data_IF_750556740117
#
_entry.id   IF_750556740117
#
_cell.length_a   1.000
_cell.length_b   1.000
_cell.length_c   1.000
_cell.angle_alpha   90.00
_cell.angle_beta   90.00
_cell.angle_gamma   90.00
#
_symmetry.space_group_name_H-M   'P 1'
#
loop_
_entity.id
_entity.type
_entity.pdbx_description
1 polymer ?
#
# COMPACT_ATOMS: atom_id res chain seq x y z
N UNK A 1 -24.34 2.36 -43.03
CA UNK A 1 -23.57 2.87 -42.55
C UNK A 1 -23.78 2.64 -41.24
N UNK A 2 -23.12 1.70 -41.06
CA UNK A 2 -23.44 1.64 -38.96
C UNK A 2 -21.76 2.83 -38.41
N UNK A 3 -22.24 3.53 -37.57
CA UNK A 3 -21.27 3.83 -36.40
C UNK A 3 -20.65 2.90 -35.64
N UNK A 4 -18.98 3.14 -35.79
CA UNK A 4 -18.13 2.10 -34.94
C UNK A 4 -17.77 2.75 -33.39
N UNK A 5 -18.34 2.58 -32.39
CA UNK A 5 -18.56 2.82 -31.40
C UNK A 5 -17.07 2.19 -30.86
N UNK A 6 -16.31 3.17 -30.84
CA UNK A 6 -15.31 2.75 -29.78
C UNK A 6 -14.98 2.64 -28.27
N UNK A 7 -15.27 1.95 -27.83
CA UNK A 7 -15.02 1.71 -26.23
C UNK A 7 -13.67 1.74 -25.80
N UNK A 8 -13.27 3.02 -24.98
CA UNK A 8 -12.55 3.46 -24.38
C UNK A 8 -12.00 2.52 -23.02
N UNK A 9 -11.09 1.69 -23.22
CA UNK A 9 -10.93 1.19 -21.79
C UNK A 9 -10.02 1.37 -20.94
N UNK A 10 -10.20 2.69 -19.92
CA UNK A 10 -9.39 3.65 -19.00
C UNK A 10 -9.18 2.86 -17.90
N UNK A 11 -7.73 2.19 -18.21
CA UNK A 11 -6.59 1.47 -17.15
C UNK A 11 -6.54 1.93 -15.81
N UNK A 12 -7.54 1.77 -15.19
CA UNK A 12 -7.01 3.18 -13.54
C UNK A 12 -5.83 1.49 -12.81
N UNK A 13 -4.71 2.22 -13.33
CA UNK A 13 -3.32 1.75 -12.56
C UNK A 13 -3.56 2.29 -10.44
N UNK A 14 -4.15 0.86 -9.90
CA UNK A 14 -4.01 1.17 -8.70
C UNK A 14 -2.71 0.59 -8.15
N UNK A 15 -1.70 1.26 -7.30
CA UNK A 15 -0.53 0.85 -7.25
C UNK A 15 -0.84 0.05 -5.72
N UNK A 16 -0.44 -1.49 -5.74
CA UNK A 16 -0.37 -2.12 -4.52
C UNK A 16 1.09 -2.10 -4.28
N UNK A 17 0.89 -1.52 -3.66
CA UNK A 17 1.98 -1.36 -2.50
C UNK A 17 2.67 -2.59 -1.49
N UNK A 18 2.64 -3.64 -1.91
CA UNK A 18 2.86 -5.15 -1.47
C UNK A 18 3.80 -4.46 -0.44
N UNK A 19 3.33 -4.52 0.94
CA UNK A 19 3.85 -5.03 2.50
C UNK A 19 2.87 -4.44 3.47
N UNK A 20 3.53 -4.89 4.50
CA UNK A 20 2.75 -4.79 5.44
C UNK A 20 3.31 -3.38 6.62
N UNK A 21 1.84 -2.73 7.07
CA UNK A 21 2.15 -1.88 7.85
C UNK A 21 2.78 -2.19 9.09
N UNK A 22 3.98 -1.77 9.97
CA UNK A 22 4.25 -1.97 10.92
C UNK A 22 3.39 -2.03 12.36
N UNK A 23 2.54 -1.19 12.36
CA UNK A 23 1.38 -1.37 13.13
C UNK A 23 0.30 -2.88 13.03
N UNK A 24 0.33 -3.51 11.79
CA UNK A 24 -0.02 -4.53 11.62
C UNK A 24 0.49 -5.29 11.36
N UNK A 25 1.91 -5.65 11.37
CA UNK A 25 2.55 -7.19 11.22
C UNK A 25 2.70 -7.18 13.17
N UNK A 26 1.66 -7.39 13.47
CA UNK A 26 1.42 -8.08 15.45
C UNK A 26 1.12 -9.22 15.45
N UNK A 27 1.33 -10.02 16.19
CA UNK A 27 -0.16 -12.04 16.39
C UNK A 27 -1.36 -11.46 16.64
N UNK A 28 -1.82 -10.06 17.04
CA UNK A 28 -3.27 -9.31 16.97
C UNK A 28 -3.80 -9.41 15.74
N UNK A 29 -3.73 -8.55 15.25
CA UNK A 29 -3.77 -8.05 13.97
C UNK A 29 -3.71 -9.54 12.77
N UNK A 30 -2.58 -10.56 12.82
CA UNK A 30 -2.75 -11.14 11.75
C UNK A 30 -3.65 -12.40 12.08
N UNK A 31 -4.35 -12.58 13.72
CA UNK A 31 -4.65 -13.71 13.96
C UNK A 31 -6.79 -12.96 14.06
N UNK A 32 -6.81 -11.42 13.91
CA UNK A 32 -8.09 -10.85 14.13
C UNK A 32 -8.14 -10.37 12.63
N UNK A 33 -6.91 -10.52 11.55
CA UNK A 33 -7.40 -10.74 10.43
C UNK A 33 -7.81 -9.27 9.54
N UNK A 34 -7.35 -8.55 10.89
CA UNK A 34 -7.68 -7.07 10.57
C UNK A 34 -6.15 -5.94 10.60
N UNK A 35 -6.46 -5.03 9.57
CA UNK A 35 -5.40 -4.18 9.44
C UNK A 35 -6.07 -2.52 9.43
N UNK A 36 -6.42 -2.38 10.47
CA UNK A 36 -7.25 -1.39 10.73
C UNK A 36 -6.66 -0.16 11.72
N UNK A 37 -5.03 0.77 11.34
CA UNK A 37 -4.92 0.83 12.36
C UNK A 37 -5.21 2.19 12.62
N UNK A 38 -5.09 3.00 14.17
CA UNK A 38 -5.53 3.93 14.28
C UNK A 38 -4.47 5.12 13.71
N UNK A 39 -5.41 6.13 13.61
CA UNK A 39 -4.76 7.74 12.93
C UNK A 39 -4.80 8.51 14.07
N UNK A 40 -3.47 8.56 14.57
CA UNK A 40 -2.75 9.75 15.44
C UNK A 40 -3.52 10.75 15.77
N UNK A 41 -3.96 11.50 14.57
CA UNK A 41 -5.07 12.87 15.11
C UNK A 41 -6.12 12.40 15.91
N UNK A 42 -6.49 11.70 15.49
CA UNK A 42 -8.54 11.44 16.00
C UNK A 42 -8.27 10.39 17.33
N UNK A 43 -7.03 9.50 17.14
CA UNK A 43 -7.24 7.93 17.79
C UNK A 43 -8.25 6.94 17.38
N UNK A 44 -8.81 7.61 16.47
CA UNK A 44 -9.94 6.57 15.77
C UNK A 44 -9.10 5.49 14.35
N UNK A 45 -9.84 4.22 14.51
CA UNK A 45 -8.86 3.29 13.75
C UNK A 45 -9.42 3.63 12.08
N UNK A 46 -8.81 3.68 11.06
CA UNK A 46 -9.14 4.72 9.44
C UNK A 46 -9.36 6.00 9.78
N UNK A 47 -8.82 6.75 10.66
CA UNK A 47 -9.33 8.18 10.73
C UNK A 47 -10.92 8.73 10.89
N UNK A 48 -11.92 7.39 11.43
CA UNK A 48 -13.44 7.66 11.23
C UNK A 48 -14.23 8.39 11.67
N UNK A 49 -13.52 9.21 13.25
CA UNK A 49 -14.14 10.31 13.77
C UNK A 49 -13.97 11.60 13.04
N UNK A 50 -12.89 11.49 12.05
CA UNK A 50 -12.49 13.28 11.32
C UNK A 50 -12.76 12.25 9.84
N UNK A 51 -13.86 11.22 9.89
CA UNK A 51 -14.54 11.19 8.07
C UNK A 51 -13.45 10.74 7.17
N UNK A 52 -12.20 9.93 7.66
CA UNK A 52 -11.02 10.09 6.87
C UNK A 52 -11.04 8.73 6.17
N UNK A 53 -11.85 7.77 6.59
CA UNK A 53 -11.85 6.23 6.08
C UNK A 53 -12.72 5.55 6.76
N UNK A 54 -12.63 4.15 7.11
CA UNK A 54 -13.73 3.22 7.78
C UNK A 54 -12.97 2.17 7.71
N UNK A 55 -12.75 0.98 8.71
CA UNK A 55 -12.54 0.06 8.59
C UNK A 55 -13.50 -0.76 8.00
N UNK A 56 -12.81 -1.65 6.50
CA UNK A 56 -14.34 -2.40 5.79
C UNK A 56 -13.14 -3.75 5.36
N UNK A 57 -14.29 -4.89 4.87
CA UNK A 57 -14.07 -5.84 4.57
C UNK A 57 -13.34 -5.82 2.83
N UNK A 58 -12.59 -6.66 2.54
CA UNK A 58 -11.48 -6.80 1.96
C UNK A 58 -12.63 -7.43 0.51
N UNK A 59 -12.75 -6.15 -0.62
CA UNK A 59 -13.14 -7.26 -1.89
C UNK A 59 -12.24 -7.30 -2.78
N UNK A 60 -12.03 -8.73 -2.94
CA UNK A 60 -11.17 -9.41 -4.39
C UNK A 60 -11.92 -9.82 -5.51
N UNK A 61 -11.52 -9.92 -6.48
CA UNK A 61 -11.77 -10.31 -8.08
C UNK A 61 -12.30 -12.15 -7.84
N UNK A 62 -13.64 -11.85 -8.09
CA UNK A 62 -13.94 -13.89 -8.02
C UNK A 62 -13.74 -14.01 -9.50
N UNK A 63 -12.88 -13.53 -10.70
CA UNK A 63 -12.94 -13.89 -11.64
C UNK A 63 -12.25 -15.27 -11.53
N UNK A 64 -12.01 -15.91 -12.78
CA UNK A 64 -10.93 -17.09 -12.63
C UNK A 64 -9.75 -16.70 -13.05
N UNK A 65 -8.57 -17.36 -12.41
CA UNK A 65 -7.24 -16.83 -12.73
C UNK A 65 -6.78 -17.95 -13.98
N UNK A 66 -5.67 -16.89 -14.67
CA UNK A 66 -4.88 -17.98 -16.05
C UNK A 66 -4.96 -19.00 -15.64
N UNK A 67 -4.67 -20.28 -16.71
CA UNK A 67 -4.40 -21.57 -17.14
C UNK A 67 -3.20 -21.22 -16.86
N UNK A 68 -2.03 -20.48 -17.24
CA UNK A 68 -0.49 -20.31 -16.47
C UNK A 68 -0.18 -21.01 -15.29
N UNK A 69 -1.64 -20.39 -14.00
CA UNK A 69 -1.17 -21.15 -12.45
C UNK A 69 -2.23 -21.95 -12.42
N UNK A 70 -1.70 -23.27 -12.36
CA UNK A 70 -3.18 -24.12 -12.45
C UNK A 70 -3.23 -24.94 -10.51
N UNK A 71 -2.20 -23.60 -9.55
CA UNK A 71 -2.85 -24.15 -8.71
C UNK A 71 -3.80 -23.34 -7.64
N UNK A 72 -4.23 -24.08 -6.69
CA UNK A 72 -4.89 -23.20 -5.68
C UNK A 72 -4.65 -23.21 -3.94
N UNK A 73 -4.61 -22.86 -3.34
CA UNK A 73 -4.63 -22.53 -1.84
C UNK A 73 -2.86 -22.44 -1.40
N UNK A 74 -1.78 -22.71 -2.48
CA UNK A 74 -0.36 -22.67 -2.50
C UNK A 74 0.39 -21.78 -2.02
N UNK A 75 0.15 -20.42 -2.65
CA UNK A 75 0.59 -19.18 -2.49
C UNK A 75 -0.11 -17.98 -1.90
N UNK A 76 0.55 -17.27 -0.66
CA UNK A 76 0.14 -16.62 0.22
C UNK A 76 -0.71 -15.00 -0.87
N UNK A 77 -0.40 -15.25 -1.91
CA UNK A 77 -0.71 -14.09 -2.75
C UNK A 77 -1.77 -14.07 -3.59
N UNK A 78 -2.10 -15.67 -3.62
CA UNK A 78 -3.82 -15.63 -4.13
C UNK A 78 -4.70 -14.82 -3.33
N UNK A 79 -5.61 -14.19 -4.24
CA UNK A 79 -6.86 -13.21 -3.66
C UNK A 79 -6.01 -12.29 -2.76
N UNK A 80 -4.66 -11.49 -2.95
CA UNK A 80 -4.13 -10.89 -2.25
C UNK A 80 -5.37 -9.67 -1.37
N UNK A 81 -5.12 -9.02 -0.28
CA UNK A 81 -4.20 -9.61 0.77
C UNK A 81 -5.08 -10.67 2.20
N UNK A 82 -6.06 -11.39 1.17
CA UNK A 82 -7.08 -12.07 2.26
C UNK A 82 -6.39 -13.27 3.02
N UNK A 83 -4.78 -14.12 2.44
CA UNK A 83 -4.45 -14.71 3.36
C UNK A 83 -4.37 -14.03 4.87
N UNK A 84 -3.67 -13.00 4.61
CA UNK A 84 -3.12 -12.21 5.98
C UNK A 84 -4.35 -11.24 6.74
N UNK A 85 -5.28 -10.73 6.04
CA UNK A 85 -6.33 -9.54 6.52
C UNK A 85 -7.20 -9.71 5.05
N UNK A 86 -8.27 -9.92 5.97
CA UNK A 86 -9.96 -10.13 5.54
C UNK A 86 -10.53 -8.18 5.71
N UNK A 87 -9.84 -7.62 6.47
CA UNK A 87 -10.45 -6.10 6.73
C UNK A 87 -8.98 -5.35 7.35
N UNK A 88 -9.46 -3.88 5.83
CA UNK A 88 -8.48 -3.21 5.84
C UNK A 88 -9.29 -2.11 5.86
N UNK A 89 -8.25 -0.28 5.85
CA UNK A 89 -8.87 0.63 6.05
C UNK A 89 -9.38 1.08 4.19
N UNK A 90 -10.54 1.83 4.46
CA UNK A 90 -10.73 2.23 3.25
C UNK A 90 -10.85 3.99 3.05
N UNK A 91 -10.43 4.54 2.51
CA UNK A 91 -9.79 5.94 3.08
C UNK A 91 -10.94 6.79 1.78
N UNK A 92 -11.31 7.72 2.57
CA UNK A 92 -12.65 8.71 1.65
C UNK A 92 -12.14 9.68 0.97
N UNK A 93 -12.85 10.19 -0.20
CA UNK A 93 -12.58 11.58 -0.47
C UNK A 93 -10.72 11.28 -1.43
N UNK A 94 -10.08 12.38 -1.22
CA UNK A 94 -8.47 12.58 -1.05
C UNK A 94 -7.79 12.05 -0.27
N UNK A 95 -8.01 11.25 0.95
CA UNK A 95 -7.29 10.59 1.74
C UNK A 95 -6.56 9.12 0.92
N UNK A 96 -5.69 8.39 2.13
CA UNK A 96 -4.92 7.33 0.98
C UNK A 96 -4.05 7.15 2.59
N UNK A 97 -3.37 6.17 2.45
CA UNK A 97 -2.40 5.70 3.64
C UNK A 97 -3.22 4.36 4.46
N UNK A 98 -2.16 3.72 5.10
CA UNK A 98 -2.66 2.49 5.73
C UNK A 98 -3.37 2.67 6.69
N UNK A 99 -3.77 3.91 7.13
CA UNK A 99 -4.74 4.42 7.98
C UNK A 99 -5.55 5.72 8.14
N UNK A 100 -5.67 5.94 6.85
CA UNK A 100 -6.06 6.86 6.08
C UNK A 100 -5.14 8.54 6.16
N UNK A 101 -4.08 8.58 7.32
CA UNK A 101 -3.68 9.69 7.66
C UNK A 101 -2.81 10.62 6.06
N UNK A 102 -2.57 10.26 5.18
CA UNK A 102 -2.09 10.62 3.84
C UNK A 102 -3.01 10.98 2.82
N UNK A 103 -2.53 12.08 1.87
CA UNK A 103 -3.31 11.91 1.21
C UNK A 103 -2.73 11.57 -0.40
N UNK A 104 -4.07 10.97 -0.87
CA UNK A 104 -3.92 11.05 -2.83
C UNK A 104 -2.68 11.79 -3.90
N UNK A 105 -1.86 11.11 -4.64
CA UNK A 105 -1.00 11.82 -5.51
C UNK A 105 -1.64 13.10 -6.29
N UNK A 106 -0.55 13.77 -5.40
CA UNK A 106 -1.39 15.53 -6.40
C UNK A 106 -2.26 15.94 -5.23
N UNK A 107 -2.41 15.73 -3.82
CA UNK A 107 -3.41 16.02 -3.04
C UNK A 107 -1.98 16.90 -1.68
N UNK A 108 -2.40 17.34 -0.87
CA UNK A 108 -1.52 18.17 -0.15
C UNK A 108 -2.60 18.58 0.99
N UNK A 109 -1.89 19.22 2.09
CA UNK A 109 -2.60 19.89 3.48
C UNK A 109 -3.42 18.84 4.20
N UNK A 110 -3.52 18.88 5.26
CA UNK A 110 -4.32 18.41 6.52
C UNK A 110 -5.65 17.56 6.33
N UNK A 111 -6.27 17.90 5.48
CA UNK A 111 -7.37 17.78 4.44
C UNK A 111 -7.46 17.16 3.44
N UNK A 112 -6.14 17.22 2.91
CA UNK A 112 -5.88 16.98 1.40
C UNK A 112 -7.13 17.19 0.34
N UNK A 113 -6.93 18.83 0.46
CA UNK A 113 -7.49 19.71 0.04
C UNK A 113 -6.42 20.67 -1.51
N UNK A 114 -5.42 20.85 -1.04
CA UNK A 114 -4.44 21.56 -1.87
C UNK A 114 -4.01 20.61 -3.09
N UNK A 115 -4.41 21.06 -3.80
CA UNK A 115 -3.65 20.72 -5.62
C UNK A 115 -2.18 21.26 -5.64
N UNK A 116 -1.34 20.03 -5.85
CA UNK A 116 0.31 20.75 -6.33
C UNK A 116 0.57 19.57 -7.25
N UNK A 117 1.14 20.60 -8.37
CA UNK A 117 1.42 19.09 -9.31
C UNK A 117 3.13 18.78 -8.75
N UNK A 118 3.39 17.59 -9.85
CA UNK A 118 4.87 17.21 -9.42
C UNK A 118 5.42 16.73 -10.80
N UNK A 119 6.30 17.80 -11.45
CA UNK A 119 6.82 16.97 -13.09
C UNK A 119 8.35 16.29 -12.44
N UNK A 120 7.74 14.94 -13.29
CA UNK A 120 8.82 13.95 -13.42
C UNK A 120 10.19 14.00 -14.61
N UNK A 121 10.91 14.79 -14.49
CA UNK A 121 11.79 15.24 -15.40
C UNK A 121 13.13 14.22 -15.84
N UNK A 122 13.11 14.31 -17.31
CA UNK A 122 14.57 13.67 -17.36
C UNK A 122 15.89 13.73 -16.70
N UNK A 123 16.14 12.32 -16.66
CA UNK A 123 17.38 12.70 -15.23
C UNK A 123 18.65 13.41 -16.27
N UNK A 124 18.51 13.43 -18.14
CA UNK A 124 20.06 14.12 -18.39
C UNK A 124 19.67 15.51 -18.52
N UNK A 125 18.38 15.85 -18.43
CA UNK A 125 18.01 17.58 -18.08
C UNK A 125 18.30 17.80 -16.86
N UNK A 126 18.41 17.31 -15.56
CA UNK A 126 19.30 17.87 -14.46
C UNK A 126 20.62 18.68 -14.32
N UNK A 127 20.01 19.69 -13.69
CA UNK A 127 21.46 20.45 -13.32
C UNK A 127 22.48 19.33 -12.64
N UNK A 128 24.17 19.17 -12.64
CA UNK A 128 24.97 19.24 -11.86
C UNK A 128 24.57 18.61 -10.22
N UNK A 129 23.68 19.83 -9.64
CA UNK A 129 23.31 19.97 -8.21
C UNK A 129 22.17 19.28 -8.05
N UNK A 130 21.43 18.93 -9.32
CA UNK A 130 19.82 18.08 -8.77
C UNK A 130 20.40 16.76 -8.83
N UNK A 131 20.81 16.14 -9.63
CA UNK A 131 21.97 14.92 -9.77
C UNK A 131 22.12 14.68 -8.53
N UNK A 132 22.89 15.38 -8.08
CA UNK A 132 23.93 15.23 -7.14
C UNK A 132 22.93 15.07 -5.94
N UNK A 133 21.82 15.87 -5.82
CA UNK A 133 20.87 15.96 -4.73
C UNK A 133 20.04 14.53 -4.70
N UNK A 134 19.65 13.74 -6.14
CA UNK A 134 18.91 13.14 -6.30
C UNK A 134 19.34 11.47 -5.75
N UNK A 135 21.02 12.11 -6.06
CA UNK A 135 21.83 10.45 -5.88
C UNK A 135 21.72 10.53 -4.39
N UNK A 136 22.09 11.71 -3.39
CA UNK A 136 21.95 11.39 -2.20
C UNK A 136 20.77 11.22 -1.49
N UNK A 137 19.80 11.30 -1.93
CA UNK A 137 18.58 11.00 -1.54
C UNK A 137 18.19 9.22 -1.90
N UNK A 138 18.53 9.01 -2.91
CA UNK A 138 18.45 7.35 -3.46
C UNK A 138 19.52 6.96 -2.33
N UNK A 139 20.70 6.56 -2.14
CA UNK A 139 21.42 6.72 -0.69
C UNK A 139 21.09 6.90 0.20
N UNK A 140 20.24 7.95 0.50
CA UNK A 140 19.53 8.04 2.04
C UNK A 140 18.26 6.97 2.45
N UNK A 141 17.43 6.62 1.61
CA UNK A 141 16.51 6.07 1.34
C UNK A 141 17.13 4.44 2.09
N UNK A 142 18.19 4.48 0.92
CA UNK A 142 18.76 2.95 1.11
C UNK A 142 19.64 2.66 1.82
N UNK A 143 19.46 3.79 3.24
CA UNK A 143 19.63 3.22 4.32
C UNK A 143 19.42 4.09 5.56
N UNK A 144 18.06 3.96 5.54
CA UNK A 144 17.32 4.76 6.30
C UNK A 144 16.08 3.79 6.19
N UNK A 145 15.99 2.97 7.76
CA UNK A 145 14.62 1.96 7.79
C UNK A 145 13.41 2.25 7.48
N UNK A 146 12.55 1.57 7.02
CA UNK A 146 10.77 2.25 6.45
C UNK A 146 10.55 2.66 8.13
N UNK A 147 10.08 3.66 7.90
CA UNK A 147 9.35 3.82 9.52
C UNK A 147 8.07 3.12 9.48
N UNK A 148 7.08 3.16 8.07
CA UNK A 148 5.90 2.57 7.76
C UNK A 148 5.38 0.98 7.92
N UNK A 149 6.58 0.38 7.07
CA UNK A 149 6.56 -1.08 6.38
C UNK A 149 7.62 -1.92 6.77
N UNK A 150 6.94 -2.91 7.34
CA UNK A 150 7.76 -3.99 7.31
C UNK A 150 7.91 -5.20 6.23
N UNK A 151 9.09 -6.12 6.02
CA UNK A 151 8.44 -6.98 5.25
C UNK A 151 8.05 -8.48 5.76
N UNK A 152 7.69 -9.87 5.16
CA UNK A 152 7.59 -10.88 5.84
C UNK A 152 8.80 -11.33 5.41
N UNK A 153 9.85 -12.30 6.60
CA UNK A 153 10.43 -12.79 6.09
C UNK A 153 10.27 -14.74 6.40
N UNK A 154 8.95 -14.94 6.34
CA UNK A 154 8.37 -16.38 5.48
C UNK A 154 6.94 -16.16 5.25
N UNK A 155 6.71 -17.87 5.00
CA UNK A 155 4.68 -17.77 4.98
C UNK A 155 4.14 -17.15 6.21
N UNK A 156 2.57 -17.37 5.99
CA UNK A 156 1.67 -17.74 6.58
C UNK A 156 2.12 -18.83 7.06
N UNK A 157 1.97 -19.63 6.76
CA UNK A 157 2.03 -20.91 6.94
C UNK A 157 3.37 -21.17 7.95
N UNK A 158 4.65 -20.81 7.77
CA UNK A 158 6.00 -20.93 8.95
C UNK A 158 5.56 -19.93 9.86
N UNK A 159 4.63 -18.65 9.69
CA UNK A 159 4.13 -17.84 10.95
C UNK A 159 3.21 -18.62 11.84
N UNK A 160 3.01 -20.15 11.57
CA UNK A 160 1.78 -20.70 12.35
C UNK A 160 0.38 -20.39 12.53
N UNK A 161 0.24 -19.84 11.35
CA UNK A 161 -1.01 -19.48 10.82
C UNK A 161 -1.49 -17.74 11.45
N UNK A 162 -0.18 -16.58 11.79
CA UNK A 162 -0.50 -15.80 12.10
C UNK A 162 0.02 -15.36 13.91
N UNK A 163 -0.21 -16.44 14.37
CA UNK A 163 0.40 -16.71 15.84
C UNK A 163 1.67 -16.37 16.21
N UNK A 164 2.83 -16.54 15.08
CA UNK A 164 4.09 -16.35 15.01
C UNK A 164 4.46 -15.40 14.18
N UNK A 165 4.12 -13.58 14.48
CA UNK A 165 4.54 -13.10 13.23
C UNK A 165 6.22 -13.18 12.66
N UNK A 166 7.07 -13.24 11.50
CA UNK A 166 7.79 -13.52 11.08
C UNK A 166 8.34 -12.46 9.97
N UNK A 167 8.49 -10.92 10.85
CA UNK A 167 8.87 -9.46 9.43
C UNK A 167 9.94 -9.62 10.31
N UNK A 168 10.59 -8.45 9.30
CA UNK A 168 11.83 -7.74 9.51
C UNK A 168 11.95 -6.37 9.02
N UNK A 169 12.97 -5.48 9.66
CA UNK A 169 13.07 -4.04 8.68
C UNK A 169 13.87 -4.13 8.08
N UNK A 170 13.31 -3.18 6.81
CA UNK A 170 14.29 -2.64 5.51
C UNK A 170 14.30 -1.55 5.30
N UNK A 171 15.09 -0.78 4.71
CA UNK A 171 14.99 -0.01 4.23
C UNK A 171 14.27 0.70 3.18
N UNK A 172 13.66 2.19 3.27
CA UNK A 172 12.78 3.26 2.41
C UNK A 172 12.97 2.60 0.95
N UNK A 173 13.87 1.85 0.38
CA UNK A 173 14.38 1.75 -0.57
C UNK A 173 14.35 0.49 -1.09
N UNK A 174 14.75 -0.70 -0.17
CA UNK A 174 14.47 -1.71 0.18
C UNK A 174 12.57 -2.53 0.30
N UNK A 175 11.96 -2.04 0.82
CA UNK A 175 10.45 -2.22 0.62
C UNK A 175 10.08 -1.97 -0.86
N UNK A 176 11.14 -0.91 -1.65
CA UNK A 176 10.74 -0.62 -2.96
C UNK A 176 11.47 -1.98 -3.98
N UNK A 177 11.94 -2.50 -3.59
CA UNK A 177 12.89 -3.44 -4.30
C UNK A 177 12.28 -4.91 -3.97
#
# INVERSE_FOLDING_TARGET
MWPLISLSFILYFVPCYQQFPRLCATREALLTKECCPLWDGDGSACGTNSGRGFCQDVEVSDQPDGPQYPFSGLDDREKWPLVFYNRTCQCTKNFMGFNCADCKFGYFGVNCSERRESVRRNIFHLSRTERIRLLSYLNLAKHTVSRDYVVATGTYREMENGSNPMFANMSVFDVFV
#
